data_IF_828650302791
#
_entry.id   IF_828650302791
#
_cell.length_a   1.000
_cell.length_b   1.000
_cell.length_c   1.000
_cell.angle_alpha   90.00
_cell.angle_beta   90.00
_cell.angle_gamma   90.00
#
_symmetry.space_group_name_H-M   'P 1'
#
loop_
_entity.id
_entity.type
_entity.pdbx_description
1 polymer ?
#
# COMPACT_ATOMS: atom_id res chain seq x y z
N UNK A 1 15.36 0.26 12.96
CA UNK A 1 15.57 1.28 12.13
C UNK A 1 14.70 1.43 11.00
N UNK A 2 14.29 2.43 10.33
CA UNK A 2 13.54 2.73 9.05
C UNK A 2 14.41 2.66 7.85
N UNK A 3 14.12 1.54 6.98
CA UNK A 3 14.76 1.36 5.51
C UNK A 3 13.89 1.33 4.33
N UNK A 4 15.12 1.55 3.46
CA UNK A 4 13.65 1.96 2.25
C UNK A 4 12.53 0.40 1.96
N UNK A 5 13.58 -0.29 2.17
CA UNK A 5 13.57 -2.09 2.27
C UNK A 5 12.23 -2.29 3.17
N UNK A 6 12.01 -2.30 4.39
CA UNK A 6 11.43 -2.03 5.37
C UNK A 6 10.05 -1.16 4.88
N UNK A 7 9.86 -0.13 4.51
CA UNK A 7 8.76 0.12 3.56
C UNK A 7 7.96 -0.06 2.34
N UNK A 8 9.27 -0.42 1.60
CA UNK A 8 8.88 -1.48 0.22
C UNK A 8 7.78 -2.73 1.00
N UNK A 9 8.56 -3.78 1.79
CA UNK A 9 7.89 -4.62 2.34
C UNK A 9 6.70 -4.30 2.51
N UNK A 10 6.38 -3.52 3.78
CA UNK A 10 5.01 -2.86 4.28
C UNK A 10 3.71 -1.94 3.34
N UNK A 11 4.46 -1.90 2.48
CA UNK A 11 3.67 -1.06 0.97
C UNK A 11 3.23 -2.40 0.11
N UNK A 12 4.27 -3.06 -0.15
CA UNK A 12 3.51 -4.68 -0.69
C UNK A 12 2.69 -5.39 -0.20
N UNK A 13 2.63 -5.77 1.39
CA UNK A 13 1.76 -6.62 2.10
C UNK A 13 0.53 -5.41 1.79
N UNK A 14 0.48 -4.18 2.21
CA UNK A 14 -0.41 -3.44 2.42
C UNK A 14 -1.26 -3.44 1.07
N UNK A 15 -0.59 -3.19 -0.19
CA UNK A 15 -1.06 -3.32 -1.47
C UNK A 15 -2.18 -4.51 -1.31
N UNK A 16 -1.06 -5.79 -1.38
CA UNK A 16 -1.43 -7.47 -1.54
C UNK A 16 -2.53 -7.52 -0.20
N UNK A 17 -2.77 -6.89 0.86
CA UNK A 17 -3.94 -6.68 1.77
C UNK A 17 -4.54 -5.88 1.66
N UNK A 18 -5.48 -5.95 0.61
CA UNK A 18 -6.25 -4.95 0.42
C UNK A 18 -6.29 -3.76 0.27
N UNK A 19 -5.98 -2.61 0.77
CA UNK A 19 -5.14 -1.40 1.14
C UNK A 19 -5.05 -0.03 -0.48
N UNK A 20 -5.10 -0.83 -1.67
CA UNK A 20 -5.11 -0.94 -2.68
C UNK A 20 -6.01 -1.09 -3.86
N UNK A 21 -6.11 -0.76 -5.06
CA UNK A 21 -6.88 -1.53 -6.12
C UNK A 21 -5.92 -2.76 -6.70
N UNK A 22 -6.37 -3.87 -6.99
CA UNK A 22 -5.98 -5.14 -7.42
C UNK A 22 -6.53 -5.49 -9.07
N UNK A 23 -5.84 -5.79 -10.12
CA UNK A 23 -6.45 -6.18 -11.42
C UNK A 23 -5.73 -7.66 -11.63
N UNK A 24 -6.08 -8.29 -12.59
CA UNK A 24 -5.66 -9.72 -12.88
C UNK A 24 -5.72 -9.91 -14.65
N UNK A 25 -4.31 -10.37 -14.84
CA UNK A 25 -4.61 -10.94 -16.35
C UNK A 25 -4.06 -12.04 -16.55
N UNK A 26 -4.94 -12.81 -17.19
CA UNK A 26 -5.07 -14.13 -17.31
C UNK A 26 -3.91 -14.56 -18.39
N UNK A 27 -2.87 -14.78 -18.40
CA UNK A 27 -1.46 -15.00 -19.01
C UNK A 27 -1.68 -15.86 -20.03
N UNK A 28 -2.33 -16.88 -19.96
CA UNK A 28 -2.79 -18.00 -20.72
C UNK A 28 -3.95 -18.28 -21.68
N UNK A 29 -4.78 -17.26 -21.36
CA UNK A 29 -5.85 -17.30 -21.43
C UNK A 29 -6.15 -16.27 -23.09
N UNK A 30 -5.91 -14.94 -22.03
CA UNK A 30 -5.99 -13.37 -22.79
C UNK A 30 -5.48 -12.59 -22.11
N UNK A 31 -4.11 -12.17 -22.42
CA UNK A 31 -3.24 -11.38 -21.94
C UNK A 31 -3.32 -9.73 -22.17
N UNK A 32 -4.68 -9.58 -22.75
CA UNK A 32 -5.00 -8.36 -23.54
C UNK A 32 -5.88 -7.70 -22.83
N UNK A 33 -6.66 -9.03 -21.74
CA UNK A 33 -7.71 -8.65 -20.96
C UNK A 33 -7.23 -8.17 -19.42
N UNK A 34 -7.98 -6.74 -18.99
CA UNK A 34 -7.91 -6.71 -17.26
C UNK A 34 -8.99 -6.90 -17.34
N UNK A 35 -8.66 -7.91 -15.73
CA UNK A 35 -9.90 -7.81 -14.98
C UNK A 35 -10.23 -7.35 -13.51
N UNK A 36 -10.64 -6.41 -13.22
CA UNK A 36 -10.74 -5.80 -11.89
C UNK A 36 -10.85 -6.65 -10.65
N UNK A 37 -10.79 -6.73 -9.68
CA UNK A 37 -10.18 -7.76 -8.54
C UNK A 37 -11.68 -6.69 -7.67
N UNK A 38 -12.66 -7.45 -7.35
CA UNK A 38 -13.59 -6.64 -6.53
C UNK A 38 -12.88 -6.89 -5.15
N UNK A 39 -12.58 -7.48 -4.31
CA UNK A 39 -12.02 -7.41 -2.88
C UNK A 39 -10.84 -8.20 -3.04
N UNK A 40 -9.64 -7.91 -2.37
CA UNK A 40 -8.74 -8.86 -1.74
C UNK A 40 -7.77 -8.84 -0.09
N UNK A 41 -7.27 -9.47 0.08
CA UNK A 41 -7.01 -9.20 1.11
C UNK A 41 -6.18 -10.74 1.43
N UNK A 42 -5.17 -11.13 2.44
CA UNK A 42 -4.49 -12.31 3.71
C UNK A 42 -5.54 -12.93 4.47
N UNK A 43 -6.18 -14.31 4.10
CA UNK A 43 -6.89 -15.01 5.24
C UNK A 43 -6.10 -14.72 6.20
N UNK A 44 -6.48 -15.60 7.75
CA UNK A 44 -6.53 -16.05 8.69
C UNK A 44 -5.14 -17.07 8.53
N UNK A 45 -4.78 -17.65 7.54
CA UNK A 45 -3.92 -18.87 7.07
C UNK A 45 -2.88 -17.68 6.40
N UNK A 46 -2.90 -16.56 6.16
CA UNK A 46 -1.97 -16.00 5.65
C UNK A 46 -1.73 -16.24 3.79
N UNK A 47 -3.12 -17.05 3.24
CA UNK A 47 -3.20 -17.41 1.81
C UNK A 47 -3.80 -15.51 1.07
N UNK A 48 -3.02 -15.73 -0.04
CA UNK A 48 -3.84 -14.34 -0.34
C UNK A 48 -5.18 -15.23 -1.35
N UNK A 49 -6.28 -14.24 -0.80
CA UNK A 49 -7.39 -14.53 -1.54
C UNK A 49 -8.00 -13.39 -2.17
N UNK A 50 -8.70 -13.68 -3.45
CA UNK A 50 -9.18 -12.70 -4.32
C UNK A 50 -10.43 -12.63 -4.16
N UNK A 51 -11.58 -12.05 -4.95
CA UNK A 51 -12.77 -11.97 -4.76
C UNK A 51 -13.27 -11.11 -6.68
N UNK A 52 -13.78 -11.64 -7.28
CA UNK A 52 -13.80 -11.17 -8.23
C UNK A 52 -15.29 -11.54 -9.07
N UNK A 53 -15.52 -10.51 -9.87
CA UNK A 53 -17.23 -10.69 -10.72
C UNK A 53 -17.28 -11.69 -10.95
N UNK A 54 -18.49 -12.40 -11.23
CA UNK A 54 -18.56 -14.04 -11.38
C UNK A 54 -18.44 -14.60 -12.93
N UNK A 55 -19.24 -13.15 -13.68
CA UNK A 55 -19.32 -12.82 -15.21
C UNK A 55 -17.93 -12.48 -16.44
N UNK A 56 -16.94 -12.13 -14.92
CA UNK A 56 -15.89 -11.41 -15.91
C UNK A 56 -14.52 -12.53 -15.76
N UNK A 57 -15.17 -13.85 -14.80
CA UNK A 57 -14.03 -14.73 -14.43
C UNK A 57 -14.95 -15.75 -14.90
N UNK A 58 -15.88 -15.83 -15.81
CA UNK A 58 -16.34 -17.59 -15.78
C UNK A 58 -15.70 -18.06 -16.74
N UNK A 59 -15.24 -18.02 -17.52
CA UNK A 59 -14.36 -18.86 -18.67
C UNK A 59 -13.04 -19.17 -18.10
N UNK A 60 -12.74 -18.82 -17.10
CA UNK A 60 -11.28 -18.69 -16.21
C UNK A 60 -11.19 -20.40 -15.71
N UNK A 61 -10.00 -20.71 -15.92
CA UNK A 61 -10.28 -22.25 -14.88
C UNK A 61 -8.65 -21.91 -14.03
N UNK A 62 -8.30 -22.55 -13.53
CA UNK A 62 -7.17 -22.44 -12.57
C UNK A 62 -5.80 -22.04 -13.33
N UNK A 63 -4.46 -21.28 -13.31
CA UNK A 63 -3.60 -20.79 -14.14
C UNK A 63 -2.87 -19.50 -13.56
N UNK A 64 -1.68 -19.26 -14.57
CA UNK A 64 -1.53 -18.09 -14.56
C UNK A 64 -2.04 -16.55 -14.74
N UNK A 65 -1.91 -16.04 -14.10
CA UNK A 65 -1.97 -14.28 -14.07
C UNK A 65 -0.51 -13.81 -13.85
N UNK A 66 -0.90 -12.54 -14.63
CA UNK A 66 -0.13 -10.66 -13.97
C UNK A 66 -1.13 -10.29 -12.94
N UNK A 67 -0.69 -10.47 -11.80
CA UNK A 67 -1.24 -9.42 -11.01
C UNK A 67 -0.74 -7.97 -11.00
N UNK A 68 -1.88 -7.03 -11.19
CA UNK A 68 -1.52 -5.47 -11.01
C UNK A 68 -2.11 -4.66 -9.79
N UNK A 69 -1.22 -4.47 -9.06
CA UNK A 69 -1.70 -3.38 -8.30
C UNK A 69 -1.44 -2.03 -7.93
N UNK A 70 -2.20 -1.08 -7.59
CA UNK A 70 -2.04 0.20 -7.52
C UNK A 70 -2.21 0.32 -5.83
N UNK A 71 -1.53 1.75 -5.66
CA UNK A 71 -2.21 2.51 -4.28
C UNK A 71 -2.25 3.81 -4.48
N UNK A 72 -2.87 4.42 -3.98
CA UNK A 72 -3.23 5.92 -4.38
C UNK A 72 -2.90 6.25 -2.77
N UNK A 73 -2.73 7.63 -2.67
CA UNK A 73 -2.00 8.22 -1.80
C UNK A 73 -3.42 8.93 -0.69
N UNK A 74 -3.33 8.91 0.54
CA UNK A 74 -4.15 9.06 1.74
C UNK A 74 -4.36 11.00 1.21
N UNK A 75 -4.70 11.16 -0.30
CA UNK A 75 -5.23 12.97 -0.26
C UNK A 75 -6.50 12.93 -0.97
N UNK A 76 -7.32 13.45 -0.73
CA UNK A 76 -8.90 13.53 -1.10
C UNK A 76 -9.04 14.41 -2.44
N UNK A 77 -7.81 15.47 -2.39
CA UNK A 77 -8.20 16.47 -3.32
C UNK A 77 -7.21 16.49 -4.55
N UNK A 78 -6.76 15.33 -5.14
CA UNK A 78 -5.88 15.26 -5.87
C UNK A 78 -5.65 13.91 -6.25
N UNK A 79 -6.00 13.43 -7.34
CA UNK A 79 -5.49 11.40 -7.69
C UNK A 79 -3.95 11.41 -7.66
N UNK A 80 -3.56 11.07 -6.78
CA UNK A 80 -1.79 10.70 -7.09
C UNK A 80 -1.53 9.31 -6.68
N UNK A 81 -1.49 8.52 -7.52
CA UNK A 81 -0.54 7.03 -7.45
C UNK A 81 0.65 7.03 -6.58
N UNK A 82 0.73 6.69 -5.33
CA UNK A 82 2.04 6.53 -4.97
C UNK A 82 3.22 5.49 -5.21
N UNK A 83 2.33 4.10 -5.60
CA UNK A 83 2.55 3.26 -5.58
C UNK A 83 2.34 2.29 -6.92
N UNK A 84 3.02 1.32 -7.89
CA UNK A 84 2.09 0.14 -8.58
C UNK A 84 2.83 -0.92 -8.05
N UNK A 85 2.33 -2.55 -8.40
CA UNK A 85 2.71 -3.38 -7.82
C UNK A 85 2.55 -4.09 -9.29
N UNK A 86 2.94 -5.62 -9.47
CA UNK A 86 3.54 -6.08 -10.70
C UNK A 86 3.93 -7.69 -10.10
N UNK A 87 3.12 -8.55 -10.05
CA UNK A 87 3.51 -9.80 -9.62
C UNK A 87 2.85 -10.74 -10.97
N UNK A 88 3.48 -12.62 -10.97
CA UNK A 88 3.46 -13.49 -11.69
C UNK A 88 3.04 -14.27 -10.88
N UNK A 89 1.73 -14.46 -10.82
CA UNK A 89 1.11 -15.59 -9.69
C UNK A 89 0.44 -16.91 -10.36
N UNK A 90 -0.24 -17.56 -9.96
CA UNK A 90 -1.08 -18.69 -9.93
C UNK A 90 -2.23 -18.24 -9.52
N UNK A 91 -3.63 -18.62 -9.87
CA UNK A 91 -4.98 -18.84 -9.26
C UNK A 91 -5.49 -20.05 -9.48
N UNK A 92 -6.13 -20.39 -7.56
CA UNK A 92 -6.73 -21.28 -7.93
C UNK A 92 -8.20 -21.22 -7.46
N UNK A 93 -9.23 -21.44 -7.71
CA UNK A 93 -10.45 -21.32 -8.39
C UNK A 93 -11.42 -22.01 -7.57
N UNK A 94 -11.81 -21.42 -6.44
CA UNK A 94 -12.67 -21.72 -5.58
C UNK A 94 -13.99 -22.72 -5.74
N UNK A 95 -14.61 -23.72 -5.40
CA UNK A 95 -15.87 -23.72 -5.57
C UNK A 95 -17.06 -23.12 -4.73
N UNK A 96 -16.62 -22.51 -3.49
CA UNK A 96 -17.40 -21.89 -2.92
C UNK A 96 -16.77 -20.55 -1.97
N UNK A 97 -17.43 -19.83 -1.16
CA UNK A 97 -17.09 -18.84 -0.76
C UNK A 97 -16.74 -18.83 0.72
N UNK A 98 -16.57 -19.99 1.26
CA UNK A 98 -16.04 -20.54 2.56
C UNK A 98 -14.10 -20.17 2.78
N UNK A 99 -13.55 -20.11 1.07
CA UNK A 99 -12.20 -19.80 1.28
C UNK A 99 -11.77 -18.41 1.81
N UNK A 100 -13.48 -17.41 1.50
CA UNK A 100 -13.10 -16.07 1.72
C UNK A 100 -13.98 -15.46 3.00
N UNK A 101 -14.47 -16.59 3.73
CA UNK A 101 -14.61 -15.94 4.96
C UNK A 101 -14.31 -14.57 5.46
N UNK A 102 -12.83 -14.19 5.63
CA UNK A 102 -11.96 -13.15 6.02
C UNK A 102 -12.47 -11.44 5.29
N UNK A 103 -12.89 -11.81 3.97
CA UNK A 103 -13.33 -11.07 3.03
C UNK A 103 -14.57 -10.73 2.80
N UNK A 104 -15.41 -11.26 2.87
CA UNK A 104 -17.22 -11.16 2.70
C UNK A 104 -17.78 -12.25 3.64
N UNK A 105 -18.68 -11.42 4.73
CA UNK A 105 -19.49 -11.89 5.43
C UNK A 105 -20.80 -12.67 5.95
N UNK A 106 -20.86 -12.89 3.94
CA UNK A 106 -22.12 -13.11 3.38
C UNK A 106 -21.99 -14.33 2.23
N UNK A 107 -22.59 -14.96 1.61
CA UNK A 107 -22.74 -16.19 0.43
C UNK A 107 -22.80 -15.11 -0.81
N UNK A 108 -22.23 -14.67 -1.77
CA UNK A 108 -22.24 -13.53 -2.78
C UNK A 108 -22.43 -14.57 -3.98
N UNK A 109 -23.56 -14.99 -4.76
CA UNK A 109 -23.52 -15.78 -5.74
C UNK A 109 -22.97 -14.73 -7.08
N UNK A 110 -22.84 -13.72 -6.88
CA UNK A 110 -22.37 -12.88 -8.14
C UNK A 110 -20.78 -12.58 -7.63
N UNK A 111 -20.18 -13.49 -6.78
CA UNK A 111 -18.59 -13.35 -6.70
C UNK A 111 -18.59 -14.59 -6.71
N UNK A 112 -17.03 -14.68 -7.75
CA UNK A 112 -15.95 -15.82 -7.42
C UNK A 112 -14.49 -16.07 -6.59
N UNK A 113 -14.08 -16.64 -6.05
CA UNK A 113 -13.22 -16.93 -5.32
C UNK A 113 -11.75 -17.16 -5.30
N UNK A 114 -11.03 -16.81 -5.30
CA UNK A 114 -9.43 -17.49 -6.22
C UNK A 114 -8.09 -17.37 -4.36
N UNK A 115 -7.59 -18.40 -4.79
CA UNK A 115 -6.48 -18.94 -4.01
C UNK A 115 -5.34 -18.04 -4.67
N UNK A 116 -4.50 -17.31 -4.04
CA UNK A 116 -3.48 -16.45 -5.18
C UNK A 116 -2.50 -17.02 -4.40
N UNK A 117 -1.33 -17.58 -5.31
CA UNK A 117 0.10 -18.21 -5.11
C UNK A 117 0.88 -16.89 -5.65
N UNK A 118 2.14 -16.43 -5.40
CA UNK A 118 3.26 -15.89 -5.86
C UNK A 118 4.54 -16.16 -5.28
N UNK A 119 5.64 -15.91 -5.80
CA UNK A 119 7.15 -16.09 -4.96
C UNK A 119 7.33 -14.44 -4.68
N UNK A 120 6.74 -13.37 -5.92
CA UNK A 120 7.51 -12.29 -5.57
C UNK A 120 6.93 -11.22 -6.08
N UNK A 121 6.98 -9.79 -6.10
CA UNK A 121 6.30 -8.96 -6.51
C UNK A 121 7.11 -8.30 -6.74
N UNK A 122 6.69 -7.02 -7.63
CA UNK A 122 8.48 -5.79 -8.27
C UNK A 122 6.95 -4.70 -8.13
N UNK A 123 7.17 -3.92 -6.80
CA UNK A 123 6.98 -2.21 -6.51
C UNK A 123 7.82 -1.70 -6.96
N UNK A 124 6.79 -0.77 -8.02
CA UNK A 124 7.43 1.11 -8.31
C UNK A 124 6.60 1.95 -7.45
N UNK A 125 7.09 2.76 -6.54
CA UNK A 125 7.12 3.39 -5.86
C UNK A 125 8.50 4.43 -5.67
N UNK A 126 8.22 5.58 -4.86
CA UNK A 126 9.06 7.08 -5.05
C UNK A 126 10.59 6.85 -4.77
N UNK A 127 11.28 5.50 -4.47
CA UNK A 127 12.80 4.77 -4.29
C UNK A 127 13.21 4.32 -5.79
N UNK A 128 12.18 4.16 -6.55
CA UNK A 128 12.37 3.27 -7.63
C UNK A 128 11.44 1.79 -7.99
N UNK A 129 12.28 1.27 -8.21
CA UNK A 129 12.11 -0.52 -8.46
C UNK A 129 12.11 -1.33 -7.31
N UNK A 130 11.48 -2.34 -6.50
CA UNK A 130 12.18 -2.84 -5.57
C UNK A 130 11.19 -4.13 -5.81
N UNK A 131 12.24 -5.26 -5.97
CA UNK A 131 11.69 -7.16 -5.74
C UNK A 131 11.39 -7.21 -4.51
N UNK A 132 10.32 -7.82 -4.15
CA UNK A 132 10.10 -7.80 -2.94
C UNK A 132 9.15 -9.64 -2.75
N UNK A 133 10.09 -10.63 -1.74
CA UNK A 133 9.99 -11.99 -1.94
C UNK A 133 8.95 -12.26 -0.89
N UNK A 134 7.62 -12.76 -1.18
CA UNK A 134 6.43 -13.50 -0.33
C UNK A 134 7.43 -14.17 1.28
N UNK A 135 8.47 -14.93 1.00
CA UNK A 135 8.77 -15.14 2.56
C UNK A 135 9.46 -14.15 2.94
N UNK A 136 9.66 -13.21 2.61
CA UNK A 136 9.95 -11.92 3.38
C UNK A 136 9.17 -11.02 4.16
N UNK A 137 7.58 -11.18 3.76
CA UNK A 137 6.40 -10.70 4.02
C UNK A 137 6.30 -11.59 4.87
N UNK A 138 5.97 -12.76 5.10
CA UNK A 138 5.64 -13.90 5.66
C UNK A 138 6.25 -13.89 7.42
N UNK A 139 7.81 -14.02 7.13
CA UNK A 139 8.32 -13.82 8.28
C UNK A 139 8.37 -12.60 9.09
N UNK A 140 7.96 -11.50 8.08
CA UNK A 140 7.30 -10.29 9.10
C UNK A 140 6.08 -10.28 9.48
N UNK A 141 4.94 -11.02 8.87
CA UNK A 141 3.96 -11.30 9.80
C UNK A 141 3.77 -12.67 10.52
N UNK A 142 5.04 -13.89 11.25
CA UNK A 142 4.77 -14.44 12.13
C UNK A 142 5.15 -13.48 13.28
N UNK A 143 5.89 -12.49 13.29
CA UNK A 143 6.44 -11.25 14.33
C UNK A 143 5.26 -10.87 14.25
N UNK A 144 4.59 -10.08 13.55
CA UNK A 144 3.15 -9.34 14.24
C UNK A 144 1.78 -9.81 14.23
N UNK A 145 1.85 -11.29 14.04
CA UNK A 145 0.57 -11.81 13.74
C UNK A 145 -0.08 -12.25 15.47
N UNK A 146 0.51 -12.01 16.54
CA UNK A 146 0.37 -11.81 17.89
C UNK A 146 -0.66 -10.60 18.56
N UNK A 147 -2.45 -10.64 18.11
CA UNK A 147 -2.99 -9.62 18.43
C UNK A 147 -2.57 -8.26 18.04
N UNK A 148 -1.93 -8.06 16.92
CA UNK A 148 -1.77 -6.51 16.97
C UNK A 148 -2.52 -5.84 16.15
N UNK A 149 -3.54 -4.86 16.42
CA UNK A 149 -4.39 -4.20 15.65
C UNK A 149 -3.91 -3.42 14.20
N UNK A 150 -4.62 -3.81 13.22
CA UNK A 150 -3.71 -3.03 11.87
C UNK A 150 -4.33 -1.79 12.26
N UNK A 151 -3.31 -0.38 11.85
CA UNK A 151 -3.09 0.80 11.57
C UNK A 151 -4.43 1.09 10.69
N UNK A 152 -5.89 1.73 11.07
CA UNK A 152 -6.71 2.05 10.17
C UNK A 152 -6.21 3.51 9.29
N UNK A 153 -5.95 3.09 7.89
CA UNK A 153 -5.10 4.14 7.05
C UNK A 153 -5.95 5.67 7.07
N UNK A 154 -7.05 5.67 7.21
CA UNK A 154 -7.77 6.89 6.98
C UNK A 154 -8.20 7.18 8.09
N UNK A 155 -8.49 6.72 9.27
CA UNK A 155 -8.25 7.09 10.76
C UNK A 155 -6.60 7.95 10.81
N UNK A 156 -5.51 7.48 10.50
CA UNK A 156 -4.56 8.14 10.91
C UNK A 156 -4.03 9.31 9.87
N UNK A 157 -5.07 9.26 8.73
CA UNK A 157 -4.86 10.29 8.13
C UNK A 157 -5.18 11.77 8.52
N UNK A 158 -6.58 11.26 9.09
CA UNK A 158 -7.18 12.61 9.70
C UNK A 158 -6.52 12.91 10.84
N UNK A 159 -5.62 12.02 12.13
CA UNK A 159 -5.19 12.23 12.85
C UNK A 159 -3.68 13.55 12.01
N UNK A 160 -3.49 13.51 10.82
CA UNK A 160 -2.12 14.19 10.38
C UNK A 160 -2.97 15.43 9.93
N UNK A 161 -4.28 15.79 9.76
CA UNK A 161 -5.26 16.63 9.21
C UNK A 161 -4.87 17.94 10.27
N UNK A 162 -4.70 17.03 12.01
CA UNK A 162 -4.83 18.30 12.69
C UNK A 162 -3.35 18.75 12.62
N UNK A 163 -2.54 18.11 12.94
CA UNK A 163 -1.08 18.68 12.44
C UNK A 163 -1.04 19.74 12.11
N UNK A 164 -1.77 19.52 10.77
CA UNK A 164 -1.39 21.06 9.39
C UNK A 164 -0.72 21.34 8.65
N UNK A 165 -1.18 21.48 7.60
CA UNK A 165 0.13 21.51 6.07
C UNK A 165 1.03 22.43 6.56
N UNK A 166 0.97 22.80 7.01
CA UNK A 166 2.25 24.31 8.06
C UNK A 166 3.00 23.33 8.51
N UNK A 167 2.67 22.66 9.34
CA UNK A 167 4.08 21.23 10.05
C UNK A 167 4.18 20.64 9.32
N UNK A 168 3.29 19.90 9.04
CA UNK A 168 3.84 18.98 7.55
C UNK A 168 4.70 19.07 6.83
N UNK A 169 4.83 20.30 5.92
CA UNK A 169 5.93 20.71 5.40
C UNK A 169 7.08 21.11 6.12
N UNK A 170 6.95 21.57 7.48
CA UNK A 170 8.12 22.08 8.11
C UNK A 170 8.72 20.55 8.15
N UNK A 171 8.20 19.46 8.80
CA UNK A 171 8.86 18.03 9.08
C UNK A 171 8.87 17.22 8.03
N UNK A 172 8.31 17.83 6.31
CA UNK A 172 9.18 17.83 5.42
C UNK A 172 10.28 18.51 5.02
N UNK A 173 10.42 19.74 5.21
CA UNK A 173 12.28 20.10 4.90
C UNK A 173 13.03 19.52 5.99
N UNK A 174 12.82 19.03 7.28
CA UNK A 174 13.51 19.10 8.43
C UNK A 174 14.32 17.44 7.91
N UNK A 175 13.16 16.66 7.53
CA UNK A 175 13.87 15.07 6.88
C UNK A 175 15.54 15.36 5.78
N UNK A 176 14.26 16.42 4.87
CA UNK A 176 15.44 16.77 3.98
C UNK A 176 17.08 17.41 4.05
N UNK A 177 16.89 18.20 5.51
CA UNK A 177 17.47 18.41 6.01
C UNK A 177 18.76 17.52 7.06
N UNK A 178 17.95 16.50 7.59
CA UNK A 178 18.26 15.36 8.41
C UNK A 178 18.41 15.58 9.91
N UNK A 179 17.29 16.81 10.26
CA UNK A 179 16.93 17.60 11.21
C UNK A 179 15.95 16.26 12.01
N UNK A 180 15.03 15.71 11.34
CA UNK A 180 13.96 14.90 11.94
C UNK A 180 14.52 13.44 11.69
N UNK A 181 14.04 12.88 12.80
CA UNK A 181 14.13 10.69 12.04
C UNK A 181 13.45 10.84 10.66
N UNK A 182 14.18 10.20 9.63
CA UNK A 182 13.60 10.35 8.28
C UNK A 182 13.90 9.24 7.17
N UNK A 183 13.22 9.52 6.07
CA UNK A 183 14.18 8.53 4.94
C UNK A 183 13.68 9.71 3.41
N UNK A 184 14.75 10.58 2.91
CA UNK A 184 14.69 10.84 1.95
C UNK A 184 14.13 9.91 0.41
N UNK A 185 13.29 10.07 -0.01
CA UNK A 185 12.36 8.75 -0.90
C UNK A 185 12.81 8.70 -2.04
N UNK A 186 12.65 9.65 -2.89
CA UNK A 186 13.11 10.37 -4.04
C UNK A 186 13.24 12.32 -4.02
N UNK A 187 13.60 12.45 -4.47
CA UNK A 187 13.77 14.02 -5.07
C UNK A 187 14.59 14.32 -6.22
N UNK A 188 13.86 15.36 -7.16
CA UNK A 188 13.86 15.33 -8.82
C UNK A 188 13.61 16.95 -9.03
N UNK A 189 14.32 17.17 -9.61
CA UNK A 189 14.23 18.15 -10.39
C UNK A 189 12.93 18.33 -11.36
N UNK A 190 12.15 18.85 -12.01
CA UNK A 190 11.49 18.79 -12.86
C UNK A 190 10.02 20.11 -13.28
N UNK A 191 9.68 20.14 -14.48
CA UNK A 191 8.84 21.87 -14.22
C UNK A 191 7.62 20.87 -13.75
N UNK A 192 7.10 22.13 -12.76
CA UNK A 192 5.82 22.08 -12.10
C UNK A 192 4.81 23.21 -12.73
N UNK A 193 3.65 22.79 -12.73
CA UNK A 193 2.73 23.76 -12.42
C UNK A 193 2.62 24.70 -12.12
N UNK A 194 2.53 25.57 -11.71
CA UNK A 194 2.44 27.18 -10.92
C UNK A 194 1.56 26.88 -9.44
N UNK A 195 0.47 26.18 -10.15
CA UNK A 195 -0.49 25.63 -9.45
C UNK A 195 -0.20 24.68 -7.79
N UNK A 196 0.61 23.75 -7.83
CA UNK A 196 1.26 23.06 -7.25
C UNK A 196 2.33 23.55 -6.56
N UNK A 197 3.05 24.67 -6.71
CA UNK A 197 4.18 25.07 -5.81
C UNK A 197 3.85 25.11 -4.63
N UNK A 198 4.63 25.11 -3.61
CA UNK A 198 4.19 24.90 -1.77
C UNK A 198 3.20 24.46 -1.66
N UNK A 199 3.00 23.17 -2.21
CA UNK A 199 2.11 22.38 -1.77
C UNK A 199 2.53 20.74 -1.31
N UNK A 200 2.29 20.43 -0.24
CA UNK A 200 2.47 19.14 0.98
C UNK A 200 1.15 18.10 1.21
N UNK A 201 1.46 16.78 0.66
CA UNK A 201 0.61 15.91 0.55
C UNK A 201 0.67 14.74 1.60
N UNK A 202 0.13 14.19 2.47
CA UNK A 202 0.03 12.88 3.17
C UNK A 202 -0.18 11.92 1.78
N UNK A 203 0.89 11.20 1.35
CA UNK A 203 0.66 9.95 0.33
C UNK A 203 0.63 8.87 1.19
N UNK A 204 0.95 8.31 2.12
CA UNK A 204 0.65 7.55 2.93
C UNK A 204 1.09 7.50 4.26
N UNK A 205 0.80 6.10 4.85
CA UNK A 205 1.00 5.79 6.49
C UNK A 205 1.50 4.74 6.87
N UNK A 206 2.23 4.07 7.75
CA UNK A 206 1.97 3.12 8.12
C UNK A 206 2.77 2.84 10.00
N UNK A 207 2.79 1.40 10.12
CA UNK A 207 3.36 1.59 11.69
C UNK A 207 4.61 2.66 11.95
N UNK A 208 5.55 2.53 11.34
CA UNK A 208 6.74 3.55 11.00
C UNK A 208 6.90 4.51 11.12
N UNK A 209 6.07 5.48 10.74
CA UNK A 209 5.58 7.08 9.89
C UNK A 209 4.79 7.12 8.74
N UNK A 210 5.16 8.72 8.29
CA UNK A 210 3.96 8.63 7.02
C UNK A 210 4.89 9.40 6.25
N UNK A 211 4.31 9.59 4.73
CA UNK A 211 5.18 9.59 4.12
C UNK A 211 4.39 11.00 3.03
N UNK A 212 5.45 11.89 3.17
CA UNK A 212 4.98 13.35 2.40
C UNK A 212 4.99 13.77 1.01
N UNK A 213 4.21 14.00 0.41
CA UNK A 213 5.18 14.84 -0.81
C UNK A 213 4.87 16.05 -1.01
N UNK A 214 6.27 16.44 -1.26
CA UNK A 214 6.14 17.72 -0.98
C UNK A 214 6.65 18.80 -2.87
N UNK A 215 5.44 19.95 -3.20
CA UNK A 215 6.66 20.41 -4.44
C UNK A 215 6.91 21.91 -4.18
N UNK A 216 8.32 21.87 -5.14
CA UNK A 216 8.60 23.63 -4.77
C UNK A 216 8.42 23.97 -6.60
N UNK A 217 8.76 25.17 -7.26
CA UNK A 217 9.17 25.85 -8.14
C UNK A 217 9.21 24.88 -9.23
N UNK A 218 10.70 24.23 -8.96
CA UNK A 218 11.13 23.40 -10.12
C UNK A 218 11.27 21.79 -9.50
N UNK A 219 10.67 21.29 -8.33
CA UNK A 219 11.38 20.47 -7.37
C UNK A 219 10.00 19.30 -7.19
N UNK A 220 10.29 18.31 -6.94
CA UNK A 220 9.04 17.19 -6.33
C UNK A 220 10.12 16.37 -5.48
N UNK A 221 9.54 16.22 -4.34
CA UNK A 221 10.63 15.35 -3.35
C UNK A 221 9.44 14.78 -2.29
N UNK A 222 9.88 13.51 -2.12
CA UNK A 222 9.03 12.44 -0.99
C UNK A 222 9.89 12.07 -0.04
N UNK A 223 9.62 12.60 1.12
CA UNK A 223 10.37 12.01 2.45
C UNK A 223 9.17 10.66 3.44
N UNK A 224 9.91 9.54 4.30
CA UNK A 224 9.24 9.24 5.17
C UNK A 224 9.80 9.83 6.43
N UNK A 225 8.59 10.71 7.20
CA UNK A 225 8.94 11.18 8.38
C UNK A 225 8.87 9.71 9.14
N UNK A 226 9.64 9.35 10.26
CA UNK A 226 9.91 8.20 10.91
C UNK A 226 9.44 8.18 12.28
N UNK A 227 9.31 7.38 12.64
CA UNK A 227 8.36 7.16 14.58
C UNK A 227 9.97 6.56 15.25
N UNK A 228 10.14 7.21 16.22
CA UNK A 228 11.38 6.67 17.39
C UNK A 228 11.54 4.68 17.38
N UNK A 229 9.82 4.52 17.65
CA UNK A 229 9.52 3.09 17.13
C UNK A 229 7.89 2.42 16.67
N UNK A 230 8.26 1.87 16.00
CA UNK A 230 6.69 1.29 15.43
C UNK A 230 5.63 1.11 16.00
N UNK A 231 4.37 2.58 15.80
CA UNK A 231 3.34 2.68 16.19
C UNK A 231 1.94 1.81 15.98
N UNK A 232 1.60 0.65 16.79
CA UNK A 232 0.76 -0.04 16.42
C UNK A 232 -0.72 0.28 16.74
N UNK A 233 -1.80 0.31 15.45
CA UNK A 233 -2.99 0.85 16.51
C UNK A 233 -2.88 2.18 16.35
N UNK A 234 -4.28 3.01 16.36
CA UNK A 234 -4.50 4.57 16.12
C UNK A 234 -3.73 5.32 17.24
N UNK A 235 -3.89 4.42 18.32
CA UNK A 235 -3.79 5.53 19.39
C UNK A 235 -2.27 6.08 19.98
N UNK A 236 -1.77 4.75 19.30
CA UNK A 236 0.34 4.81 19.33
C UNK A 236 0.24 5.64 18.54
N UNK A 237 -0.25 5.10 16.78
CA UNK A 237 0.38 6.56 16.02
C UNK A 237 -0.50 7.83 16.76
N UNK A 238 -0.84 8.27 16.94
CA UNK A 238 -1.48 9.92 17.20
C UNK A 238 -0.55 9.92 18.38
N UNK A 239 -0.31 9.38 19.22
CA UNK A 239 0.88 9.38 20.32
C UNK A 239 2.73 9.78 19.73
N UNK A 240 2.90 8.91 18.64
CA UNK A 240 4.38 8.87 17.92
C UNK A 240 4.07 10.18 16.84
N UNK A 241 3.06 10.59 16.24
CA UNK A 241 2.63 11.91 15.46
C UNK A 241 2.67 13.08 16.40
N UNK A 242 2.11 13.30 17.46
CA UNK A 242 1.94 14.30 18.49
C UNK A 242 3.83 14.48 18.67
N UNK A 243 4.41 13.59 19.49
CA UNK A 243 6.01 13.44 19.38
C UNK A 243 7.00 14.10 18.39
N UNK A 244 6.47 13.81 17.81
CA UNK A 244 7.44 14.44 15.86
C UNK A 244 6.62 15.64 15.50
N UNK A 245 5.94 15.84 15.54
CA UNK A 245 5.04 17.21 15.31
C UNK A 245 5.17 18.28 16.22
N UNK A 246 5.21 18.14 17.59
CA UNK A 246 4.89 18.90 18.69
C UNK A 246 6.00 19.80 18.91
#
# INVERSE_FOLDING_TARGET
>A
MLTPEICAQSLTRRILGGAGTLSLVPLDVDATVSIAVAAHGFDHHGQMVIACHVDDVACLGDGRVRLDGIKKALEFSTDITIASLHAVAEVEWQAGWYAAQDLVEEPTPFLRFGIVTLDHAHLHWPCGASLVRMAELQDGDAQRAAGQERLDEFAAREVLDVVGKRRLATLHEEVMAGVTDGLVLSDRTQPMCPHWNGQVWVADVNECGFMLIATGDDRMSVTMVGFASPAQGLVNFETAVKAVAG
#
